data_IF_233031361920
#
_entry.id   IF_233031361920
#
_cell.length_a   1.000
_cell.length_b   1.000
_cell.length_c   1.000
_cell.angle_alpha   90.00
_cell.angle_beta   90.00
_cell.angle_gamma   90.00
#
_symmetry.space_group_name_H-M   'P 1'
#
loop_
_entity.id
_entity.type
_entity.pdbx_description
1 polymer ?
#
# COMPACT_ATOMS: atom_id res chain seq x y z
N UNK A 1 0.59 11.13 -5.32
CA UNK A 1 1.47 10.33 -4.45
C UNK A 1 1.17 8.49 -4.30
N UNK A 2 1.94 7.72 -4.26
CA UNK A 2 1.67 6.34 -4.31
C UNK A 2 2.17 5.29 -2.95
N UNK A 3 1.56 5.11 -2.47
CA UNK A 3 1.88 4.34 -0.93
C UNK A 3 2.37 2.91 -1.12
N UNK A 4 2.69 2.16 -1.11
CA UNK A 4 2.69 0.36 -1.23
C UNK A 4 2.54 0.10 0.49
N UNK A 5 1.76 -0.77 0.81
CA UNK A 5 1.59 -0.72 2.08
C UNK A 5 1.58 -2.69 2.37
N UNK A 6 2.57 -3.11 2.74
CA UNK A 6 2.73 -4.87 2.93
C UNK A 6 2.71 -5.37 4.22
N UNK A 7 2.40 -4.48 5.43
CA UNK A 7 1.91 -4.68 6.63
C UNK A 7 1.24 -3.71 7.44
N UNK A 8 0.59 -4.37 8.30
CA UNK A 8 -0.50 -3.53 9.31
C UNK A 8 0.61 -2.37 9.77
N UNK A 9 1.55 -2.73 10.10
CA UNK A 9 2.86 -2.09 11.25
C UNK A 9 2.96 -0.65 9.89
N UNK A 10 3.47 -1.32 8.80
CA UNK A 10 3.90 -0.04 7.61
C UNK A 10 2.58 0.71 7.63
N UNK A 11 1.40 0.30 7.66
CA UNK A 11 0.44 1.25 7.56
C UNK A 11 0.00 2.04 8.55
N UNK A 12 0.37 2.08 10.37
CA UNK A 12 0.59 2.86 10.85
C UNK A 12 0.98 3.67 11.08
N UNK A 13 2.64 3.84 10.18
CA UNK A 13 3.52 4.27 10.38
C UNK A 13 3.00 5.40 8.82
N UNK A 14 2.24 4.53 7.84
CA UNK A 14 1.99 5.64 6.99
C UNK A 14 0.70 6.61 6.97
N UNK A 15 0.06 6.27 7.99
CA UNK A 15 -1.05 7.08 8.38
C UNK A 15 -0.73 8.60 8.66
N UNK A 16 0.22 8.82 9.10
CA UNK A 16 0.30 10.12 9.13
C UNK A 16 0.68 11.52 7.92
N UNK A 17 1.11 10.25 6.53
CA UNK A 17 1.53 10.71 5.23
C UNK A 17 -0.07 10.14 4.32
N UNK A 18 -1.03 9.79 4.72
CA UNK A 18 -1.95 9.55 3.97
C UNK A 18 -2.82 11.32 3.79
N UNK A 19 -2.83 11.77 2.47
CA UNK A 19 -3.59 12.95 2.17
C UNK A 19 -4.36 12.70 1.26
N UNK A 20 -5.36 13.29 0.21
CA UNK A 20 -6.33 13.02 -0.66
C UNK A 20 -5.99 12.73 -1.84
N UNK A 21 -4.44 13.20 -2.01
CA UNK A 21 -3.79 12.67 -3.57
C UNK A 21 -3.02 11.60 -3.80
N UNK A 22 -2.86 10.88 -2.24
CA UNK A 22 -2.58 9.45 -2.23
C UNK A 22 -3.37 8.39 -2.93
N UNK A 23 -2.78 7.42 -3.67
CA UNK A 23 -3.12 5.96 -4.01
C UNK A 23 -2.17 5.24 -3.47
N UNK A 24 -3.24 4.56 -2.05
CA UNK A 24 -2.45 3.16 -1.53
C UNK A 24 -2.60 1.73 -2.02
N UNK A 25 -1.59 1.00 -2.19
CA UNK A 25 -2.07 -0.29 -2.51
C UNK A 25 -1.20 -1.18 -1.84
N UNK A 26 -2.62 -1.99 -1.00
CA UNK A 26 -2.13 -2.40 0.20
C UNK A 26 -2.45 -4.14 0.30
N UNK A 27 -1.94 -5.06 0.71
CA UNK A 27 -2.28 -6.48 0.72
C UNK A 27 -3.39 -7.13 0.99
N UNK A 28 -3.87 -8.26 0.59
CA UNK A 28 -5.61 -8.24 0.97
C UNK A 28 -5.47 -8.94 2.36
N UNK A 29 -4.56 -9.34 2.82
CA UNK A 29 -4.81 -9.72 4.42
C UNK A 29 -4.92 -8.27 4.91
N UNK A 30 -4.35 -7.08 4.48
CA UNK A 30 -4.74 -5.66 5.00
C UNK A 30 -5.87 -5.28 4.59
N UNK A 31 -6.32 -5.18 3.67
CA UNK A 31 -7.56 -5.04 2.93
C UNK A 31 -8.98 -5.62 3.87
N UNK A 32 -9.01 -6.89 4.19
CA UNK A 32 -9.26 -7.94 5.05
C UNK A 32 -9.35 -7.50 6.75
N UNK A 33 -8.28 -6.82 7.23
CA UNK A 33 -8.08 -6.40 8.82
C UNK A 33 -8.38 -5.54 8.46
N UNK A 34 -7.93 -4.18 7.78
CA UNK A 34 -7.79 -2.77 7.88
C UNK A 34 -9.60 -2.16 7.54
N UNK A 35 -10.51 -3.36 6.93
CA UNK A 35 -11.94 -3.15 6.62
C UNK A 35 -12.76 -2.62 8.50
N UNK A 36 -12.09 -2.75 9.21
CA UNK A 36 -12.71 -2.22 10.64
C UNK A 36 -12.31 -0.73 11.15
N UNK A 37 -11.40 -0.05 10.28
CA UNK A 37 -11.66 1.15 11.00
C UNK A 37 -10.68 2.52 10.31
N UNK A 38 -9.63 2.67 9.77
CA UNK A 38 -9.27 3.70 9.27
C UNK A 38 -9.27 4.09 7.96
N UNK A 39 -9.31 2.89 6.96
CA UNK A 39 -9.73 2.74 5.49
C UNK A 39 -10.30 3.55 4.70
N UNK A 40 -11.82 3.48 5.18
CA UNK A 40 -12.68 4.30 4.91
C UNK A 40 -13.13 5.77 5.44
N UNK A 41 -12.28 6.04 6.05
CA UNK A 41 -11.76 7.53 6.45
C UNK A 41 -10.88 8.22 5.70
N UNK A 42 -9.93 7.60 5.36
CA UNK A 42 -9.29 8.05 4.61
C UNK A 42 -9.20 8.88 3.55
N UNK A 43 -8.48 10.07 3.21
CA UNK A 43 -9.19 10.71 1.89
C UNK A 43 -8.32 10.13 1.00
N UNK A 44 -7.86 9.24 1.23
CA UNK A 44 -7.05 8.43 -0.04
C UNK A 44 -7.79 7.34 -0.83
N UNK A 45 -7.38 7.33 -2.69
CA UNK A 45 -7.58 6.08 -2.91
C UNK A 45 -7.03 4.43 -2.82
N UNK A 46 -7.78 3.74 -1.95
CA UNK A 46 -7.27 2.84 -1.74
C UNK A 46 -7.77 1.67 -3.29
N UNK A 47 -6.69 0.75 -3.03
CA UNK A 47 -6.56 -0.57 -3.72
C UNK A 47 -5.93 -1.32 -3.06
N UNK A 48 -6.44 -2.63 -3.97
CA UNK A 48 -6.08 -3.83 -3.05
C UNK A 48 -4.96 -4.67 -4.11
N UNK A 49 -3.75 -4.79 -3.88
CA UNK A 49 -2.92 -5.82 -4.61
C UNK A 49 -3.48 -7.33 -4.75
N UNK A 50 -3.55 -7.42 -6.26
CA UNK A 50 -3.76 -9.02 -6.53
C UNK A 50 -3.45 -10.19 -5.61
N UNK A 51 -2.38 -9.97 -5.03
CA UNK A 51 -1.97 -10.89 -4.30
C UNK A 51 -1.27 -10.75 -2.54
N UNK A 52 -0.97 -11.39 -1.57
CA UNK A 52 0.04 -11.15 -0.66
C UNK A 52 1.56 -11.26 -1.03
N UNK A 53 1.92 -9.95 -1.17
CA UNK A 53 3.45 -9.90 -1.34
C UNK A 53 3.74 -9.77 0.39
N UNK A 54 4.92 -10.97 0.94
CA UNK A 54 5.39 -10.88 2.03
C UNK A 54 6.33 -9.57 2.26
N UNK A 55 6.27 -8.63 2.50
CA UNK A 55 7.31 -7.92 3.34
C UNK A 55 9.01 -8.28 3.30
N UNK A 56 8.88 -9.93 4.17
CA UNK A 56 10.27 -9.71 4.88
C UNK A 56 11.02 -10.63 3.38
N UNK A 57 10.21 -10.97 2.52
CA UNK A 57 11.02 -11.07 0.93
C UNK A 57 11.23 -9.74 0.18
N UNK A 58 12.69 -9.41 -0.23
CA UNK A 58 12.85 -8.32 -0.97
C UNK A 58 12.29 -8.69 -2.21
N UNK A 59 12.40 -9.92 -2.96
CA UNK A 59 11.57 -10.17 -4.33
C UNK A 59 10.38 -10.04 -4.17
N UNK A 60 9.24 -9.77 -2.88
CA UNK A 60 8.68 -10.30 -3.26
C UNK A 60 8.05 -8.33 -3.43
N UNK A 61 8.80 -7.61 -2.36
CA UNK A 61 9.01 -6.07 -2.16
C UNK A 61 8.86 -5.77 -3.73
N UNK A 62 10.36 -5.66 -4.89
CA UNK A 62 10.16 -5.34 -6.09
C UNK A 62 8.68 -5.64 -7.45
N UNK A 63 8.46 -7.30 -6.81
CA UNK A 63 7.19 -7.56 -7.83
C UNK A 63 6.08 -6.96 -6.82
N UNK A 64 5.93 -6.48 -5.76
CA UNK A 64 4.66 -5.22 -5.67
C UNK A 64 5.19 -4.22 -6.49
N UNK A 65 6.01 -3.49 -5.99
CA UNK A 65 6.52 -2.42 -6.72
C UNK A 65 6.14 -2.45 -8.21
N UNK A 66 6.87 -3.51 -9.22
CA UNK A 66 6.57 -3.51 -10.43
C UNK A 66 5.33 -3.49 -11.01
N UNK A 67 4.08 -4.29 -9.88
CA UNK A 67 2.73 -4.62 -10.68
C UNK A 67 2.44 -3.13 -9.94
N UNK A 68 2.62 -2.17 -9.28
CA UNK A 68 2.18 -0.95 -9.10
C UNK A 68 2.58 -0.16 -9.86
N UNK A 69 3.79 -0.32 -10.21
CA UNK A 69 4.08 1.06 -11.23
C UNK A 69 3.73 0.44 -13.00
N UNK A 70 3.14 -1.03 -13.02
CA UNK A 70 2.31 -1.10 -14.32
C UNK A 70 1.18 -0.80 -14.17
N UNK A 71 0.57 -0.50 -13.44
CA UNK A 71 -0.90 0.29 -12.97
C UNK A 71 -0.94 1.42 -12.69
N UNK A 72 -0.07 2.51 -13.02
CA UNK A 72 -0.17 4.33 -12.52
C UNK A 72 1.26 4.28 -13.54
N UNK A 73 0.17 5.45 -14.37
CA UNK A 73 1.60 6.32 -15.15
C UNK A 73 2.15 7.51 -14.30
N UNK A 74 1.95 7.25 -13.05
CA UNK A 74 2.53 8.18 -11.86
C UNK A 74 3.70 7.62 -11.79
N UNK A 75 5.12 8.58 -11.51
CA UNK A 75 6.14 7.82 -11.55
C UNK A 75 7.21 8.37 -10.23
N UNK A 76 6.14 8.82 -9.21
CA UNK A 76 6.57 8.56 -7.93
C UNK A 76 5.50 8.28 -6.92
N UNK A 77 6.55 6.53 -6.82
CA UNK A 77 6.25 5.14 -6.02
C UNK A 77 6.78 5.23 -4.66
N UNK A 78 6.66 5.61 -3.38
CA UNK A 78 7.21 5.51 -2.03
C UNK A 78 6.55 4.32 -1.30
N UNK A 79 7.63 3.04 -1.27
CA UNK A 79 7.62 1.91 -0.35
C UNK A 79 8.08 2.24 0.68
N UNK A 80 6.98 1.88 1.64
CA UNK A 80 7.92 1.61 3.19
C UNK A 80 7.65 0.14 3.71
N UNK A 81 9.13 0.24 4.25
CA UNK A 81 9.60 -0.88 4.51
C UNK A 81 10.42 -0.94 6.51
N UNK A 82 10.21 -2.32 6.89
CA UNK A 82 10.77 -2.43 8.32
C UNK A 82 11.80 -3.04 7.93
#
# INVERSE_FOLDING_TARGET
MIGIILTLEGLQQFSDNITSETTLWVNPAIADNASQFAFQQAPAAIRVLPQTYPADKEKSVLAALDYVESQTDDPDVFIEYP
#
